data_IF_109089667205
#
_entry.id   IF_109089667205
#
_cell.length_a   1.000
_cell.length_b   1.000
_cell.length_c   1.000
_cell.angle_alpha   90.00
_cell.angle_beta   90.00
_cell.angle_gamma   90.00
#
_symmetry.space_group_name_H-M   'P 1'
#
loop_
_entity.id
_entity.type
_entity.pdbx_description
1 polymer ?
#
# COMPACT_ATOMS: atom_id res chain seq x y z
N UNK A 1 15.21 30.69 -23.81
CA UNK A 1 13.82 31.20 -24.82
C UNK A 1 13.26 32.06 -24.39
N UNK A 2 12.78 32.10 -23.53
CA UNK A 2 11.42 33.39 -23.09
C UNK A 2 12.69 34.27 -22.07
N UNK A 3 13.49 33.26 -21.10
CA UNK A 3 13.85 33.75 -20.15
C UNK A 3 15.47 34.71 -20.92
N UNK A 4 15.73 34.37 -21.75
CA UNK A 4 17.33 35.14 -22.61
C UNK A 4 16.97 35.78 -23.02
N UNK A 5 15.76 36.24 -23.92
CA UNK A 5 15.21 37.53 -24.64
C UNK A 5 14.89 38.63 -23.86
N UNK A 6 13.94 38.48 -22.75
CA UNK A 6 13.80 39.12 -21.55
C UNK A 6 14.85 39.54 -20.92
N UNK A 7 16.08 38.97 -20.60
CA UNK A 7 17.39 39.62 -20.10
C UNK A 7 18.10 40.50 -20.89
N UNK A 8 17.96 39.66 -22.08
CA UNK A 8 18.28 40.97 -23.55
C UNK A 8 17.29 42.42 -23.71
N UNK A 9 16.34 42.42 -23.41
CA UNK A 9 15.62 42.86 -23.48
C UNK A 9 16.10 44.30 -22.46
N UNK A 10 16.19 43.69 -21.37
CA UNK A 10 16.62 44.13 -19.87
C UNK A 10 17.80 45.25 -20.27
N UNK A 11 18.36 44.28 -20.86
CA UNK A 11 20.21 44.58 -20.93
C UNK A 11 20.41 45.81 -22.01
N UNK A 12 19.60 46.10 -23.28
CA UNK A 12 19.15 46.99 -23.81
C UNK A 12 18.33 48.33 -23.50
N UNK A 13 17.41 48.08 -22.47
CA UNK A 13 16.75 49.52 -22.05
C UNK A 13 17.88 49.91 -20.84
N UNK A 14 18.03 48.92 -19.98
CA UNK A 14 19.14 49.38 -18.92
C UNK A 14 20.68 49.96 -19.30
N UNK A 15 21.15 49.41 -20.11
CA UNK A 15 22.75 49.96 -20.62
C UNK A 15 22.72 50.28 -22.25
N UNK A 16 22.27 49.86 -23.20
CA UNK A 16 22.92 49.83 -24.22
C UNK A 16 22.39 51.41 -25.35
N UNK A 17 20.47 51.04 -25.14
CA UNK A 17 20.00 52.18 -25.28
C UNK A 17 20.05 53.54 -24.49
N UNK A 18 20.52 53.30 -23.21
CA UNK A 18 20.58 54.97 -22.44
C UNK A 18 22.21 55.59 -22.77
N UNK A 19 22.76 54.61 -23.09
CA UNK A 19 24.09 55.05 -23.55
C UNK A 19 24.47 55.21 -24.93
N UNK A 20 23.89 55.21 -26.20
CA UNK A 20 23.06 55.04 -27.42
C UNK A 20 22.75 56.36 -27.57
N UNK A 21 21.59 56.72 -26.47
CA UNK A 21 20.77 58.02 -26.25
C UNK A 21 21.99 58.66 -25.89
N UNK A 22 22.79 59.07 -25.02
CA UNK A 22 23.95 59.64 -24.66
C UNK A 22 24.50 60.29 -25.85
N UNK A 23 25.30 59.48 -26.63
CA UNK A 23 25.80 59.80 -27.48
C UNK A 23 25.07 60.50 -28.92
N UNK A 24 24.24 60.48 -29.16
CA UNK A 24 23.34 60.77 -30.05
C UNK A 24 23.11 62.24 -29.65
N UNK A 25 22.93 62.29 -28.18
CA UNK A 25 22.32 63.87 -27.72
C UNK A 25 23.51 64.64 -27.08
N UNK A 26 25.06 63.78 -27.09
CA UNK A 26 26.26 64.39 -27.49
C UNK A 26 26.75 65.00 -28.42
N UNK A 27 27.09 63.59 -29.43
CA UNK A 27 28.31 63.98 -30.33
C UNK A 27 27.00 64.06 -31.90
N UNK A 28 25.48 63.79 -31.57
CA UNK A 28 25.23 63.70 -32.65
C UNK A 28 24.73 62.23 -34.11
N UNK A 29 25.38 61.56 -33.13
CA UNK A 29 25.05 60.50 -34.26
C UNK A 29 23.85 59.47 -33.25
N UNK A 30 22.88 59.27 -34.67
CA UNK A 30 21.45 58.78 -34.02
C UNK A 30 21.19 57.67 -34.34
N UNK A 31 22.34 56.84 -35.30
CA UNK A 31 22.28 55.51 -36.02
C UNK A 31 22.22 54.29 -35.02
N UNK A 32 23.18 54.15 -33.75
CA UNK A 32 22.63 53.42 -32.75
C UNK A 32 21.84 53.35 -31.98
N UNK A 33 21.06 54.54 -31.79
CA UNK A 33 20.04 54.52 -31.14
C UNK A 33 18.86 54.25 -32.23
N UNK A 34 18.50 54.68 -32.98
CA UNK A 34 17.52 54.37 -33.64
C UNK A 34 17.85 52.82 -34.15
N UNK A 35 19.17 51.77 -34.57
CA UNK A 35 19.07 50.56 -34.45
C UNK A 35 18.61 49.97 -32.73
N UNK A 36 18.86 50.19 -31.75
CA UNK A 36 18.54 49.65 -30.17
C UNK A 36 17.32 49.51 -29.93
N UNK A 37 16.34 51.08 -30.82
CA UNK A 37 15.26 50.86 -30.47
C UNK A 37 14.18 50.32 -31.43
N UNK A 38 14.90 50.14 -32.73
CA UNK A 38 14.05 48.52 -33.64
C UNK A 38 14.57 47.10 -33.01
N UNK A 39 15.72 47.16 -32.37
CA UNK A 39 15.80 45.71 -31.88
C UNK A 39 14.94 45.78 -30.60
N UNK A 40 14.29 46.71 -29.69
CA UNK A 40 13.48 46.54 -28.43
C UNK A 40 12.35 46.24 -28.60
N UNK A 41 11.98 46.94 -30.15
CA UNK A 41 10.09 46.57 -30.63
C UNK A 41 10.27 45.35 -30.93
N UNK A 42 11.37 44.65 -31.67
CA UNK A 42 11.27 43.18 -31.99
C UNK A 42 11.23 42.13 -31.17
N UNK A 43 11.80 42.94 -29.71
CA UNK A 43 11.86 41.71 -28.87
C UNK A 43 10.77 41.96 -27.91
N UNK A 44 10.32 42.87 -28.09
CA UNK A 44 8.62 42.69 -26.89
C UNK A 44 8.10 42.23 -27.75
N UNK A 45 7.75 42.10 -29.23
CA UNK A 45 6.52 41.16 -29.85
C UNK A 45 6.48 39.78 -29.84
N UNK A 46 8.20 39.60 -29.92
CA UNK A 46 8.47 38.33 -30.06
C UNK A 46 8.41 37.43 -28.44
N UNK A 47 8.66 38.23 -27.48
CA UNK A 47 8.51 38.07 -26.18
C UNK A 47 6.74 37.97 -25.69
N UNK A 48 6.24 38.94 -26.56
CA UNK A 48 4.26 39.19 -26.74
C UNK A 48 4.17 37.67 -26.75
N UNK A 49 4.49 37.36 -28.17
CA UNK A 49 4.41 36.28 -28.77
C UNK A 49 4.36 34.91 -28.29
N UNK A 50 5.69 34.85 -27.68
CA UNK A 50 6.28 33.72 -26.80
C UNK A 50 5.04 33.57 -25.39
N UNK A 51 4.79 34.61 -24.75
CA UNK A 51 3.90 34.89 -23.84
C UNK A 51 2.49 33.93 -23.78
N UNK A 52 1.87 34.86 -25.28
CA UNK A 52 0.73 34.09 -25.34
C UNK A 52 0.79 32.18 -25.59
N UNK A 53 1.67 32.39 -26.32
CA UNK A 53 1.68 31.02 -26.97
C UNK A 53 1.91 29.89 -25.30
N UNK A 54 2.72 29.96 -24.69
CA UNK A 54 2.87 29.51 -23.19
C UNK A 54 1.20 29.51 -22.45
N UNK A 55 0.75 30.94 -22.60
CA UNK A 55 -0.27 30.98 -22.00
C UNK A 55 -1.11 29.67 -22.51
N UNK A 56 -1.31 29.35 -23.78
CA UNK A 56 -2.51 28.66 -24.74
C UNK A 56 -1.67 27.23 -24.18
N UNK A 57 -0.75 26.67 -24.55
CA UNK A 57 -0.05 25.66 -24.22
C UNK A 57 -0.47 25.13 -22.60
N UNK A 58 -0.24 25.94 -21.77
CA UNK A 58 -0.85 25.74 -20.39
C UNK A 58 -2.47 25.32 -20.14
N UNK A 59 -2.86 26.20 -20.92
CA UNK A 59 -4.31 25.77 -20.57
C UNK A 59 -4.65 24.40 -21.76
N UNK A 60 -4.14 24.35 -22.27
CA UNK A 60 -4.36 22.91 -23.02
C UNK A 60 -3.66 21.93 -22.72
N UNK A 61 -2.87 21.67 -21.79
CA UNK A 61 -2.12 20.73 -20.94
C UNK A 61 -3.14 20.69 -19.68
N UNK A 62 -3.48 21.79 -19.24
CA UNK A 62 -4.50 21.86 -17.98
C UNK A 62 -5.67 21.10 -18.50
N UNK A 63 -6.26 21.20 -19.57
CA UNK A 63 -7.64 20.86 -20.07
C UNK A 63 -7.04 18.91 -20.67
N UNK A 64 -5.90 18.71 -20.93
CA UNK A 64 -5.86 17.59 -21.18
C UNK A 64 -5.67 16.74 -20.16
N UNK A 65 -5.17 16.67 -18.95
CA UNK A 65 -4.95 16.33 -18.28
C UNK A 65 -5.98 15.96 -17.32
N UNK A 66 -7.26 17.01 -17.30
CA UNK A 66 -8.66 16.62 -17.10
C UNK A 66 -9.35 16.06 -17.67
N UNK A 67 -8.99 15.62 -18.98
CA UNK A 67 -9.97 14.80 -19.25
C UNK A 67 -9.12 13.25 -19.07
N UNK A 68 -7.51 13.20 -18.85
CA UNK A 68 -7.01 11.54 -19.28
C UNK A 68 -7.48 11.61 -17.41
N UNK A 69 -7.36 12.51 -16.78
CA UNK A 69 -8.08 11.93 -15.32
C UNK A 69 -8.86 11.56 -14.82
N UNK A 70 -10.26 12.03 -15.60
CA UNK A 70 -11.90 11.53 -15.84
C UNK A 70 -11.61 10.38 -16.60
N UNK A 71 -11.01 10.02 -17.98
CA UNK A 71 -11.30 8.40 -18.46
C UNK A 71 -10.57 7.91 -17.95
N UNK A 72 -9.55 7.76 -17.10
CA UNK A 72 -8.43 7.29 -16.09
C UNK A 72 -9.55 6.75 -14.73
N UNK A 73 -10.42 7.65 -14.11
CA UNK A 73 -10.99 7.30 -12.65
C UNK A 73 -12.46 6.71 -13.67
N UNK A 74 -12.79 6.63 -14.45
CA UNK A 74 -13.91 5.69 -14.83
C UNK A 74 -13.38 4.15 -15.37
N UNK A 75 -12.20 4.18 -15.06
CA UNK A 75 -11.68 2.72 -15.02
C UNK A 75 -11.37 2.16 -13.71
N UNK A 76 -11.38 2.70 -12.50
CA UNK A 76 -11.11 2.91 -11.22
C UNK A 76 -11.80 1.71 -10.95
N UNK A 77 -13.57 1.51 -10.78
CA UNK A 77 -13.61 0.40 -10.45
C UNK A 77 -14.02 -0.94 -10.78
N UNK A 78 -14.32 -0.67 -12.47
CA UNK A 78 -13.71 -2.23 -13.08
C UNK A 78 -12.45 -2.44 -13.08
N UNK A 79 -11.57 -1.92 -12.67
CA UNK A 79 -9.94 -2.44 -12.18
C UNK A 79 -10.25 -3.03 -11.13
N UNK A 80 -10.77 -2.48 -9.76
CA UNK A 80 -11.12 -2.94 -8.51
C UNK A 80 -12.20 -3.81 -8.24
N UNK A 81 -12.86 -3.97 -8.92
CA UNK A 81 -13.78 -5.35 -9.30
C UNK A 81 -12.87 -6.29 -9.69
N UNK A 82 -12.15 -6.45 -10.96
CA UNK A 82 -10.93 -7.45 -11.53
C UNK A 82 -10.16 -8.00 -10.21
N UNK A 83 -9.61 -6.54 -9.58
CA UNK A 83 -8.51 -7.22 -8.19
C UNK A 83 -9.02 -7.75 -7.35
N UNK A 84 -10.05 -7.32 -6.86
CA UNK A 84 -11.06 -7.80 -5.85
C UNK A 84 -11.22 -9.85 -6.30
N UNK A 85 -11.85 -9.56 -7.41
CA UNK A 85 -12.56 -11.31 -7.53
C UNK A 85 -11.05 -12.12 -8.24
N UNK A 86 -10.12 -11.99 -8.34
CA UNK A 86 -8.54 -12.42 -8.60
C UNK A 86 -8.18 -12.60 -7.03
N UNK A 87 -8.24 -11.68 -6.30
CA UNK A 87 -7.96 -11.80 -4.66
C UNK A 87 -8.76 -12.95 -4.45
N UNK A 88 -10.39 -13.00 -4.03
CA UNK A 88 -11.20 -13.85 -3.83
C UNK A 88 -10.70 -15.38 -4.74
N UNK A 89 -10.64 -15.37 -6.08
CA UNK A 89 -9.79 -16.44 -6.15
C UNK A 89 -8.49 -17.39 -5.97
N UNK A 90 -7.62 -16.42 -5.61
CA UNK A 90 -6.51 -16.67 -4.77
C UNK A 90 -7.20 -17.37 -2.99
N UNK A 91 -7.42 -16.45 -2.37
CA UNK A 91 -7.99 -16.84 -1.61
C UNK A 91 -8.37 -18.36 -0.93
N UNK A 92 -9.69 -18.11 -1.99
CA UNK A 92 -9.97 -19.95 -2.27
C UNK A 92 -9.49 -21.11 -2.95
N UNK A 93 -8.35 -20.81 -3.39
CA UNK A 93 -7.48 -21.90 -3.70
C UNK A 93 -6.42 -22.08 -2.41
N UNK A 94 -6.45 -20.89 -1.84
CA UNK A 94 -5.16 -21.01 -0.21
C UNK A 94 -5.99 -22.13 0.35
N UNK A 95 -7.61 -21.64 0.52
CA UNK A 95 -8.26 -22.50 1.31
C UNK A 95 -8.63 -23.82 1.50
N UNK A 96 -8.97 -24.12 0.03
CA UNK A 96 -9.04 -25.51 -0.15
C UNK A 96 -7.59 -25.90 -0.07
N UNK A 97 -6.54 -26.04 -0.50
CA UNK A 97 -4.98 -26.16 0.00
C UNK A 97 -4.64 -26.82 1.41
N UNK A 98 -5.28 -25.84 2.18
CA UNK A 98 -5.18 -25.58 3.64
C UNK A 98 -6.35 -26.40 4.08
N UNK A 99 -7.28 -26.68 3.75
CA UNK A 99 -8.49 -27.97 4.21
C UNK A 99 -7.72 -29.39 3.53
N UNK A 100 -7.38 -29.56 2.39
CA UNK A 100 -6.59 -30.52 2.10
C UNK A 100 -5.54 -30.88 3.04
N UNK A 101 -4.44 -30.11 3.96
CA UNK A 101 -3.58 -30.61 4.30
C UNK A 101 -3.76 -30.79 5.58
N UNK A 102 -4.88 -30.28 6.38
CA UNK A 102 -6.03 -30.53 7.22
C UNK A 102 -6.12 -31.54 7.40
N UNK A 103 -7.01 -32.13 6.55
CA UNK A 103 -7.56 -33.84 6.34
C UNK A 103 -6.55 -35.02 6.12
N UNK A 104 -5.61 -34.44 5.51
CA UNK A 104 -4.59 -35.30 5.59
C UNK A 104 -3.77 -35.78 7.01
N UNK A 105 -3.21 -34.53 7.58
CA UNK A 105 -2.73 -34.68 9.02
C UNK A 105 -3.46 -35.61 9.91
N UNK A 106 -4.96 -34.97 9.77
CA UNK A 106 -6.09 -36.02 10.48
C UNK A 106 -5.69 -37.76 10.33
N UNK A 107 -6.21 -37.80 9.41
CA UNK A 107 -5.95 -38.93 8.99
C UNK A 107 -4.76 -39.95 9.11
N UNK A 108 -3.91 -39.42 8.99
CA UNK A 108 -2.25 -39.65 9.78
C UNK A 108 -2.16 -39.72 11.17
N UNK A 109 -2.92 -39.05 11.54
CA UNK A 109 -3.15 -38.60 13.65
C UNK A 109 -4.05 -39.80 13.86
N UNK A 110 -4.98 -40.15 13.14
CA UNK A 110 -6.25 -41.26 13.48
C UNK A 110 -5.16 -42.32 14.31
N UNK A 111 -4.15 -42.94 13.24
CA UNK A 111 -3.39 -43.97 13.49
C UNK A 111 -2.59 -44.24 15.15
N UNK A 112 -2.35 -42.66 15.21
CA UNK A 112 -1.42 -42.08 16.48
C UNK A 112 -2.48 -42.36 17.68
N UNK A 113 -3.51 -42.05 17.28
CA UNK A 113 -4.88 -42.00 18.69
C UNK A 113 -5.10 -43.28 18.73
N UNK A 114 -5.13 -44.19 18.20
CA UNK A 114 -5.16 -46.09 17.88
C UNK A 114 -4.50 -46.40 18.97
N UNK A 115 -3.10 -45.90 18.73
CA UNK A 115 -1.71 -46.38 19.30
C UNK A 115 -2.03 -46.04 20.52
N UNK A 116 -2.18 -44.87 21.18
CA UNK A 116 -2.65 -44.03 22.58
C UNK A 116 -3.54 -45.00 23.54
N UNK A 117 -5.05 -44.90 22.41
CA UNK A 117 -5.99 -46.10 23.17
C UNK A 117 -5.32 -47.27 23.30
N UNK A 118 -5.08 -48.09 22.96
CA UNK A 118 -4.39 -49.54 23.37
C UNK A 118 -3.61 -49.12 24.49
N UNK A 119 -2.33 -47.95 24.39
CA UNK A 119 -1.41 -48.02 25.67
C UNK A 119 -2.14 -47.59 26.77
N UNK A 120 -3.18 -46.74 26.57
CA UNK A 120 -3.73 -46.60 27.99
C UNK A 120 -4.42 -48.01 28.19
N UNK A 121 -5.40 -48.79 27.59
CA UNK A 121 -5.78 -50.24 27.86
C UNK A 121 -4.42 -51.06 28.86
N UNK A 122 -3.32 -50.72 27.97
CA UNK A 122 -1.86 -51.60 28.78
C UNK A 122 -1.56 -50.92 29.81
N UNK A 123 -2.22 -49.72 30.32
CA UNK A 123 -1.88 -48.96 31.59
C UNK A 123 -2.63 -49.94 32.64
N UNK A 124 -3.77 -49.79 32.22
CA UNK A 124 -5.59 -50.39 32.90
C UNK A 124 -5.14 -51.60 33.43
N UNK A 125 -4.72 -52.85 32.49
CA UNK A 125 -4.11 -53.87 32.65
C UNK A 125 -3.68 -53.85 33.80
N UNK A 126 -2.17 -53.02 33.73
CA UNK A 126 -0.66 -53.45 34.33
C UNK A 126 -1.58 -52.89 36.27
N UNK A 127 -2.19 -51.73 36.27
CA UNK A 127 -3.17 -51.35 37.78
C UNK A 127 -3.75 -52.45 38.19
N UNK A 128 -4.65 -52.74 37.47
CA UNK A 128 -5.24 -54.50 38.27
C UNK A 128 -4.49 -55.38 38.30
N UNK A 129 -3.06 -55.59 38.05
CA UNK A 129 -2.07 -56.30 38.47
C UNK A 129 -0.95 -55.54 39.99
N UNK A 130 -1.67 -54.33 40.13
CA UNK A 130 -0.72 -54.16 40.97
C UNK A 130 0.80 -53.56 40.69
N UNK A 131 0.51 -53.35 38.97
CA UNK A 131 1.86 -52.57 38.48
C UNK A 131 1.89 -51.44 38.06
N UNK A 132 2.46 -50.31 38.17
CA UNK A 132 2.65 -48.91 37.52
C UNK A 132 3.34 -48.96 36.40
N UNK A 133 2.12 -48.44 35.20
CA UNK A 133 3.05 -48.31 33.97
C UNK A 133 3.71 -46.82 34.14
N UNK A 134 4.50 -46.77 33.82
CA UNK A 134 5.33 -45.30 33.43
C UNK A 134 4.95 -44.75 32.36
N UNK A 135 4.65 -43.76 32.44
CA UNK A 135 3.44 -42.61 31.95
C UNK A 135 4.11 -42.87 30.28
N UNK A 136 2.69 -43.24 29.58
CA UNK A 136 2.73 -42.93 28.04
C UNK A 136 4.03 -41.37 27.48
N UNK A 137 4.64 -42.24 27.14
CA UNK A 137 5.50 -41.37 26.53
C UNK A 137 5.05 -41.18 25.00
N UNK A 138 4.06 -41.31 24.67
CA UNK A 138 3.66 -40.50 23.40
C UNK A 138 2.57 -38.85 23.76
N UNK A 139 2.96 -38.03 23.76
CA UNK A 139 2.60 -36.80 23.73
C UNK A 139 2.27 -36.53 22.32
N UNK A 140 1.08 -37.27 21.72
CA UNK A 140 0.35 -36.35 20.64
C UNK A 140 0.54 -34.98 21.18
N UNK A 141 1.18 -34.15 19.86
CA UNK A 141 1.49 -32.79 19.89
C UNK A 141 0.44 -32.31 19.20
N UNK A 142 -0.90 -33.00 19.94
CA UNK A 142 -1.89 -32.31 19.20
C UNK A 142 -2.01 -30.94 20.28
N UNK A 143 -2.48 -29.67 19.03
CA UNK A 143 -2.93 -28.05 19.51
C UNK A 143 -4.12 -28.50 20.02
N UNK A 144 -3.85 -28.55 21.64
CA UNK A 144 -4.82 -28.83 22.83
C UNK A 144 -6.64 -28.46 22.05
N UNK A 145 -7.37 -29.22 21.65
CA UNK A 145 -8.89 -28.71 21.11
C UNK A 145 -9.78 -28.88 22.96
N UNK A 146 -10.70 -28.09 23.03
CA UNK A 146 -11.21 -28.08 23.83
C UNK A 146 -11.95 -28.50 24.82
N UNK A 147 -11.95 -29.73 24.18
CA UNK A 147 -12.61 -31.44 24.66
C UNK A 147 -11.66 -32.18 26.03
N UNK A 148 -10.35 -31.67 26.30
CA UNK A 148 -9.30 -32.43 26.90
C UNK A 148 -9.05 -31.86 28.33
N UNK A 149 -10.24 -31.18 28.60
CA UNK A 149 -10.04 -30.16 30.03
C UNK A 149 -9.78 -31.32 31.33
N UNK A 150 -8.61 -31.81 31.39
CA UNK A 150 -8.03 -32.65 32.82
C UNK A 150 -7.00 -32.24 32.90
N UNK A 151 -6.04 -32.36 31.94
CA UNK A 151 -4.48 -32.37 32.47
C UNK A 151 -3.49 -32.16 31.75
N UNK A 152 -3.13 -30.79 31.81
CA UNK A 152 -1.67 -29.96 31.88
C UNK A 152 -2.08 -28.82 30.77
N UNK A 153 -2.13 -27.91 31.71
CA UNK A 153 -2.54 -26.71 31.50
C UNK A 153 -1.31 -25.76 30.80
N UNK A 154 -1.53 -25.56 29.36
CA UNK A 154 -0.42 -24.20 28.72
C UNK A 154 -1.34 -23.41 27.87
N UNK A 155 -1.50 -21.68 29.13
CA UNK A 155 -2.48 -21.14 28.22
C UNK A 155 -1.48 -19.88 26.94
N UNK A 156 -2.39 -20.44 25.70
CA UNK A 156 -1.52 -19.48 25.12
C UNK A 156 -1.98 -17.70 25.78
N UNK A 157 -0.36 -16.97 26.08
CA UNK A 157 -0.96 -15.81 26.93
C UNK A 157 -1.21 -14.90 25.68
N UNK A 158 -2.98 -14.47 26.36
CA UNK A 158 -3.98 -13.53 25.64
C UNK A 158 -3.34 -12.38 26.09
N UNK A 159 -2.72 -11.63 25.76
CA UNK A 159 -2.35 -10.33 26.39
C UNK A 159 -3.11 -9.50 27.11
N UNK A 160 -3.05 -9.13 28.51
CA UNK A 160 -4.23 -9.09 29.28
C UNK A 160 -5.37 -7.72 28.99
N UNK A 161 -4.61 -7.17 27.39
CA UNK A 161 -5.15 -5.68 27.26
C UNK A 161 -6.30 -6.60 26.43
N UNK A 162 -5.85 -7.17 25.18
CA UNK A 162 -7.02 -8.75 24.57
C UNK A 162 -8.48 -8.78 25.40
N UNK A 163 -7.49 -9.36 26.60
CA UNK A 163 -8.86 -9.59 27.53
C UNK A 163 -9.61 -8.66 27.79
N UNK A 164 -9.35 -7.52 27.95
CA UNK A 164 -10.09 -5.97 29.01
C UNK A 164 -10.99 -5.68 27.63
N UNK A 165 -9.94 -5.71 26.85
CA UNK A 165 -11.21 -4.96 25.10
C UNK A 165 -11.89 -6.34 25.05
N UNK A 166 -12.27 -7.50 24.77
CA UNK A 166 -13.27 -8.46 24.67
C UNK A 166 -14.16 -8.21 25.97
N UNK A 167 -13.52 -7.67 26.64
CA UNK A 167 -14.67 -7.73 28.51
C UNK A 167 -15.85 -6.74 27.92
N UNK A 168 -14.92 -5.09 27.45
CA UNK A 168 -15.52 -3.91 27.28
C UNK A 168 -16.39 -3.56 26.30
N UNK A 169 -16.17 -4.86 25.35
CA UNK A 169 -16.90 -4.83 23.78
C UNK A 169 -16.08 -4.18 23.39
N UNK A 170 -14.85 -3.58 23.33
CA UNK A 170 -14.00 -3.08 21.81
C UNK A 170 -13.66 -3.62 21.19
N UNK A 171 -14.11 -4.60 20.53
CA UNK A 171 -13.59 -5.47 19.40
C UNK A 171 -14.13 -5.45 18.63
N UNK A 172 -13.72 -4.23 17.25
CA UNK A 172 -14.79 -3.90 15.95
C UNK A 172 -14.56 -4.74 14.94
N UNK A 173 -13.26 -5.78 15.05
CA UNK A 173 -13.61 -6.59 14.05
C UNK A 173 -13.71 -8.28 14.49
N UNK A 174 -14.41 -8.75 13.46
CA UNK A 174 -15.23 -10.22 13.39
C UNK A 174 -14.04 -11.44 14.11
N UNK A 175 -12.79 -10.80 12.85
CA UNK A 175 -12.22 -12.05 12.91
C UNK A 175 -10.91 -11.93 14.18
N UNK A 176 -11.01 -11.18 14.68
CA UNK A 176 -10.35 -10.98 16.33
C UNK A 176 -11.48 -11.93 17.48
N UNK A 177 -12.52 -11.87 17.23
CA UNK A 177 -13.35 -13.03 17.89
C UNK A 177 -13.55 -14.26 17.56
N UNK A 178 -13.96 -15.32 16.15
CA UNK A 178 -14.37 -15.69 15.45
C UNK A 178 -13.46 -17.23 15.92
N UNK A 179 -12.16 -16.89 16.40
CA UNK A 179 -11.22 -18.04 17.11
C UNK A 179 -11.69 -18.21 18.80
N UNK A 180 -12.02 -17.49 19.08
CA UNK A 180 -12.68 -17.53 20.59
C UNK A 180 -13.70 -18.34 20.32
N UNK A 181 -13.77 -19.51 21.31
CA UNK A 181 -14.95 -21.04 21.26
C UNK A 181 -16.05 -19.93 21.96
N UNK A 182 -17.01 -19.70 21.19
CA UNK A 182 -18.36 -19.17 21.21
C UNK A 182 -19.01 -19.86 22.83
N UNK A 183 -19.54 -19.70 23.55
CA UNK A 183 -20.33 -20.17 24.91
C UNK A 183 -22.07 -21.01 24.28
N UNK A 184 -21.86 -22.14 23.90
CA UNK A 184 -23.28 -22.79 24.43
C UNK A 184 -23.58 -22.75 25.52
#
# INVERSE_FOLDING_TARGET
MLSDKQLELRFIQEKELPEALVKKYVDGDDKDAKRLQTLETKLQKEITELQEEILVITHLKEKYEWTKANEAKALVDAFNEERNAATQRTYRRMEAAKRAYLEAIKAESESLHEYYGVDLKLAEILEVGGLSKSMPQFSVAVAHTRGNHGFYGSYLEVPTQVVKDIITGRVDEKHHIEYLPTRG
#
